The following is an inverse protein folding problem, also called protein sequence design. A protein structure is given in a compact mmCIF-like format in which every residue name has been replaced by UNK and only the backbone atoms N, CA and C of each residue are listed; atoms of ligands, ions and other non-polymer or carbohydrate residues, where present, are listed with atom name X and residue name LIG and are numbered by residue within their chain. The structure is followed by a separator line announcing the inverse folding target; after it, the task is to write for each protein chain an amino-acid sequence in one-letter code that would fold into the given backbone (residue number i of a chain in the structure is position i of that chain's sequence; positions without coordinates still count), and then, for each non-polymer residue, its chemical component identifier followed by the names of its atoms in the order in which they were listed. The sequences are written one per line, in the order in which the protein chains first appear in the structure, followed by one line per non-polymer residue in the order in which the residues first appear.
data_IF_606623389705
#
_entry.id   IF_606623389705
#
_cell.length_a   1.000
_cell.length_b   1.000
_cell.length_c   1.000
_cell.angle_alpha   90.00
_cell.angle_beta   90.00
_cell.angle_gamma   90.00
#
_symmetry.space_group_name_H-M   'P 1'
#
loop_
_entity.id
_entity.type
_entity.pdbx_description
1 polymer ?
#
# COMPACT_ATOMS: atom_id res chain seq x y z
N UNK A 1 -10.29 40.45 34.18
CA UNK A 1 -10.13 39.43 34.15
C UNK A 1 -9.38 39.08 32.97
N UNK A 2 -8.97 37.91 33.66
CA UNK A 2 -7.79 36.87 32.42
C UNK A 2 -9.12 35.98 31.81
N UNK A 3 -8.62 36.91 30.54
CA UNK A 3 -9.84 35.38 29.65
C UNK A 3 -8.20 34.20 28.80
N UNK A 4 -8.38 33.19 29.36
CA UNK A 4 -7.47 32.44 28.37
C UNK A 4 -8.35 31.82 27.21
N UNK A 5 -7.87 32.03 26.20
CA UNK A 5 -8.82 31.44 24.85
C UNK A 5 -7.89 29.99 24.42
N UNK A 6 -8.33 29.04 24.70
CA UNK A 6 -7.96 27.79 24.67
C UNK A 6 -8.08 27.49 22.92
N UNK A 7 -6.85 27.15 21.93
CA UNK A 7 -7.03 27.28 20.88
C UNK A 7 -7.10 25.15 20.56
N UNK A 8 -8.00 24.74 20.39
CA UNK A 8 -7.80 23.37 20.00
C UNK A 8 -7.12 23.84 18.72
N UNK A 9 -5.78 23.19 18.42
CA UNK A 9 -5.28 22.55 17.22
C UNK A 9 -5.72 21.76 16.63
N UNK A 10 -6.29 21.18 15.62
CA UNK A 10 -6.82 20.49 14.96
C UNK A 10 -5.64 20.07 14.02
N UNK A 11 -4.77 19.11 14.78
CA UNK A 11 -3.36 18.53 13.62
C UNK A 11 -3.50 17.55 12.61
N UNK A 12 -3.60 18.35 11.30
CA UNK A 12 -4.27 17.74 10.10
C UNK A 12 -2.94 16.19 9.90
N UNK A 13 -3.57 15.36 10.35
CA UNK A 13 -2.94 14.36 10.21
C UNK A 13 -2.65 13.71 8.92
N UNK A 14 -1.79 13.51 8.60
CA UNK A 14 -0.83 12.88 7.10
C UNK A 14 -0.75 11.50 6.96
N UNK A 15 -1.62 11.24 6.12
CA UNK A 15 -1.87 9.67 5.82
C UNK A 15 -1.03 9.16 4.10
N UNK A 16 -0.57 8.00 4.28
CA UNK A 16 -0.11 7.85 3.41
C UNK A 16 -0.94 6.71 2.82
N UNK A 17 -0.70 6.18 1.46
CA UNK A 17 -1.03 4.91 1.32
C UNK A 17 0.08 4.37 0.25
N UNK A 18 0.72 3.48 1.00
CA UNK A 18 1.47 2.68 0.20
C UNK A 18 1.15 1.57 -0.59
N UNK A 19 0.89 1.46 -1.82
CA UNK A 19 -0.25 0.60 -2.33
C UNK A 19 0.84 -0.57 -3.25
N UNK A 20 1.33 -1.91 -3.07
CA UNK A 20 1.69 -3.23 -3.78
C UNK A 20 1.07 -2.72 -5.05
N UNK A 21 1.51 -2.52 -6.18
CA UNK A 21 1.69 -2.99 -7.75
C UNK A 21 2.28 -4.24 -8.13
N UNK A 22 2.99 -4.97 -7.33
CA UNK A 22 3.92 -6.23 -7.72
C UNK A 22 2.91 -6.96 -8.63
N UNK A 23 3.83 -7.90 -9.79
CA UNK A 23 2.75 -8.99 -10.21
C UNK A 23 2.42 -10.19 -9.29
N UNK A 24 2.60 -10.33 -8.43
CA UNK A 24 1.80 -11.39 -7.52
C UNK A 24 0.42 -10.28 -7.40
N UNK A 25 0.20 -9.55 -6.96
CA UNK A 25 -1.42 -8.46 -6.94
C UNK A 25 -2.08 -8.74 -8.24
N UNK A 26 -1.52 -9.40 -9.32
CA UNK A 26 -2.47 -9.78 -10.41
C UNK A 26 -3.29 -11.13 -10.28
N UNK A 27 -2.91 -11.53 -9.44
CA UNK A 27 -3.67 -13.08 -8.69
C UNK A 27 -4.65 -13.02 -8.75
N UNK A 28 -5.46 -13.72 -8.66
CA UNK A 28 -7.60 -14.13 -7.92
C UNK A 28 -8.25 -13.62 -9.08
N UNK A 29 -9.59 -13.32 -8.54
CA UNK A 29 -10.66 -12.88 -9.46
C UNK A 29 -12.02 -13.00 -8.05
N UNK A 30 -12.16 -11.39 -8.07
CA UNK A 30 -11.32 -10.61 -8.56
C UNK A 30 -9.85 -10.14 -8.48
N UNK A 31 -8.97 -9.32 -9.35
CA UNK A 31 -7.66 -9.28 -9.14
C UNK A 31 -7.39 -8.65 -7.70
N UNK A 32 -6.52 -9.18 -7.03
CA UNK A 32 -5.83 -8.52 -5.49
C UNK A 32 -5.74 -7.17 -5.78
N UNK A 33 -4.97 -6.66 -6.79
CA UNK A 33 -4.81 -5.53 -7.02
C UNK A 33 -6.11 -4.73 -7.17
N UNK A 34 -7.15 -4.98 -8.18
CA UNK A 34 -8.26 -4.33 -8.21
C UNK A 34 -9.24 -4.43 -6.44
N UNK A 35 -8.82 -5.01 -6.09
CA UNK A 35 -9.58 -4.87 -4.75
C UNK A 35 -8.84 -3.73 -3.10
N UNK A 36 -7.15 -4.40 -3.54
CA UNK A 36 -6.52 -3.24 -2.98
C UNK A 36 -6.70 -1.72 -3.57
N UNK A 37 -6.82 -1.30 -4.77
CA UNK A 37 -7.22 -0.05 -5.54
C UNK A 37 -8.66 0.26 -4.90
N UNK A 38 -9.85 -0.54 -4.80
CA UNK A 38 -10.70 -0.08 -4.58
C UNK A 38 -10.63 0.34 -2.71
N UNK A 39 -9.78 -0.49 -1.92
CA UNK A 39 -9.52 -0.22 -0.56
C UNK A 39 -9.27 0.83 -0.37
N UNK A 40 -7.88 1.46 -1.20
CA UNK A 40 -6.83 2.36 -1.15
C UNK A 40 -8.00 3.85 -1.31
N UNK A 41 -9.09 3.52 -2.40
CA UNK A 41 -9.97 4.49 -2.94
C UNK A 41 -11.08 4.77 -1.61
N UNK A 42 -11.32 3.96 -0.88
CA UNK A 42 -12.29 4.06 0.24
C UNK A 42 -11.37 4.98 1.46
N UNK A 43 -10.27 4.47 1.86
CA UNK A 43 -9.29 4.85 2.70
C UNK A 43 -9.01 6.64 2.80
N UNK A 44 -8.86 6.56 0.88
CA UNK A 44 -8.46 7.78 0.78
C UNK A 44 -9.85 9.02 1.37
N UNK A 45 -10.95 8.61 0.59
CA UNK A 45 -11.91 9.19 0.93
C UNK A 45 -12.12 9.19 2.43
N UNK A 46 -12.10 8.29 3.18
CA UNK A 46 -12.86 8.89 4.59
C UNK A 46 -11.20 9.91 5.14
N UNK A 47 -10.54 9.76 4.20
CA UNK A 47 -9.05 11.00 5.22
C UNK A 47 -9.43 12.29 4.81
N UNK A 48 -9.65 12.40 2.85
CA UNK A 48 -9.89 13.47 2.88
C UNK A 48 -11.49 14.24 3.42
N UNK A 49 -12.83 13.18 3.66
CA UNK A 49 -14.14 13.60 4.12
C UNK A 49 -13.16 14.73 5.90
N UNK A 50 -12.48 13.81 6.27
CA UNK A 50 -11.94 14.26 7.81
C UNK A 50 -11.16 15.55 7.84
N UNK A 51 -10.77 16.29 6.58
CA UNK A 51 -9.76 17.12 6.23
C UNK A 51 -8.45 16.63 6.62
N UNK A 52 -8.09 15.35 6.15
CA UNK A 52 -6.45 15.06 6.31
C UNK A 52 -5.82 15.18 5.24
N UNK A 53 -4.45 14.98 5.08
CA UNK A 53 -3.88 14.79 3.89
C UNK A 53 -3.58 13.64 3.53
N UNK A 54 -4.20 13.16 2.46
CA UNK A 54 -4.08 11.97 1.97
C UNK A 54 -3.23 11.79 0.52
N UNK A 55 -2.09 10.99 0.58
CA UNK A 55 -1.51 10.55 -0.67
C UNK A 55 -0.91 9.10 -0.88
N UNK A 56 -0.85 8.72 -1.89
CA UNK A 56 -0.78 7.66 -2.63
C UNK A 56 0.01 7.36 -3.16
N UNK A 57 1.21 6.18 -2.78
CA UNK A 57 2.23 5.61 -3.26
C UNK A 57 2.20 4.39 -3.69
N UNK A 58 2.41 3.88 -5.22
CA UNK A 58 2.50 2.75 -5.44
C UNK A 58 3.85 2.06 -5.61
N UNK A 59 3.94 0.95 -5.10
CA UNK A 59 4.80 0.82 -5.24
C UNK A 59 5.40 -1.03 -5.83
N UNK A 60 6.55 -1.75 -6.32
CA UNK A 60 6.96 -2.90 -6.70
C UNK A 60 8.39 -3.34 -5.93
N UNK A 61 9.70 -2.98 -6.97
CA UNK A 61 11.07 -3.19 -6.83
C UNK A 61 11.14 -1.79 -6.20
N UNK A 62 10.61 -0.52 -6.75
CA UNK A 62 11.02 0.75 -6.11
C UNK A 62 9.49 1.39 -6.35
N UNK A 63 9.17 2.88 -5.76
CA UNK A 63 8.58 3.33 -6.07
C UNK A 63 8.30 4.04 -7.39
N UNK A 64 6.71 3.97 -7.61
CA UNK A 64 6.07 4.21 -8.49
C UNK A 64 5.85 5.84 -8.88
N UNK A 65 5.07 6.60 -9.79
CA UNK A 65 4.66 8.06 -9.58
C UNK A 65 3.51 7.82 -8.83
N UNK A 66 3.39 8.71 -7.52
CA UNK A 66 2.66 8.86 -6.42
C UNK A 66 1.74 9.97 -6.75
N UNK A 67 0.70 9.99 -6.34
CA UNK A 67 -0.25 11.03 -5.88
C UNK A 67 0.23 11.65 -4.67
N UNK A 68 0.41 12.88 -5.14
CA UNK A 68 1.02 13.63 -3.69
C UNK A 68 0.09 14.10 -3.04
N UNK A 69 0.18 14.49 -1.48
CA UNK A 69 -0.15 14.15 -0.72
C UNK A 69 -1.37 15.85 -0.61
N UNK A 70 -2.37 15.66 -0.64
CA UNK A 70 -3.66 16.88 -0.74
C UNK A 70 -4.71 16.62 0.28
N UNK A 71 -5.34 17.72 0.22
CA UNK A 71 -6.57 18.08 1.73
C UNK A 71 -8.22 18.44 0.69
N UNK A 72 -8.90 17.25 0.89
CA UNK A 72 -10.16 18.16 0.60
C UNK A 72 -10.84 17.16 -0.27
N UNK A 73 -12.51 17.04 -0.11
CA UNK A 73 -13.07 16.16 -0.92
C UNK A 73 -13.24 16.41 -2.01
N UNK A 74 -12.70 17.20 -2.84
CA UNK A 74 -12.73 17.43 -4.45
C UNK A 74 -11.86 16.45 -5.08
N UNK A 75 -10.89 16.35 -4.07
CA UNK A 75 -9.70 15.54 -4.64
C UNK A 75 -10.34 13.93 -5.27
N UNK A 76 -11.29 13.64 -4.48
CA UNK A 76 -11.21 12.44 -5.00
C UNK A 76 -11.27 11.43 -6.83
N UNK A 77 -12.04 12.61 -7.43
CA UNK A 77 -11.70 12.04 -8.62
C UNK A 77 -10.71 11.90 -8.72
N UNK A 78 -9.83 13.06 -8.88
CA UNK A 78 -8.64 12.48 -9.15
C UNK A 78 -7.51 11.61 -8.68
N UNK A 79 -8.22 11.28 -7.73
CA UNK A 79 -7.21 9.88 -6.93
C UNK A 79 -7.97 8.44 -7.38
N UNK A 80 -9.51 8.64 -8.30
CA UNK A 80 -10.36 7.27 -8.88
C UNK A 80 -8.97 7.47 -10.43
N UNK A 81 -9.35 8.86 -10.95
CA UNK A 81 -8.04 8.52 -12.59
C UNK A 81 -6.92 8.20 -12.06
N UNK A 82 -6.29 8.43 -10.96
CA UNK A 82 -4.52 8.46 -10.86
C UNK A 82 -4.78 6.49 -10.44
N UNK A 83 -6.02 5.79 -9.70
CA UNK A 83 -6.07 4.44 -9.04
C UNK A 83 -5.83 3.69 -10.56
N UNK A 84 -6.93 4.00 -11.14
CA UNK A 84 -7.12 3.70 -12.63
C UNK A 84 -6.18 3.80 -13.77
N UNK A 85 -4.93 4.12 -13.76
CA UNK A 85 -3.82 4.26 -14.43
C UNK A 85 -2.53 3.48 -14.06
N UNK A 86 -3.00 2.80 -12.46
CA UNK A 86 -1.91 2.15 -11.54
C UNK A 86 -1.63 1.00 -12.51
N UNK A 87 -0.36 0.38 -13.29
CA UNK A 87 0.21 -0.28 -13.89
C UNK A 87 0.92 -1.44 -12.81
N UNK A 88 0.43 -2.56 -13.06
CA UNK A 88 1.39 -3.81 -12.09
C UNK A 88 2.33 -4.15 -12.63
N UNK A 89 3.42 -4.28 -11.90
CA UNK A 89 4.88 -5.04 -12.30
C UNK A 89 5.96 -5.40 -11.43
N UNK A 90 6.65 -5.85 -11.91
CA UNK A 90 8.10 -5.92 -11.12
C UNK A 90 7.98 -7.05 -10.22
N UNK A 91 8.77 -7.30 -9.32
CA UNK A 91 8.79 -7.83 -7.55
C UNK A 91 8.53 -7.22 -7.10
N UNK A 92 8.00 -7.67 -5.87
CA UNK A 92 7.61 -7.08 -4.49
C UNK A 92 9.31 -6.95 -3.26
N UNK A 93 9.46 -5.14 -3.30
CA UNK A 93 11.07 -5.08 -2.70
C UNK A 93 10.24 -3.98 -1.73
N UNK A 94 9.65 -4.51 -0.09
CA UNK A 94 9.03 -3.55 0.31
C UNK A 94 9.87 -2.81 1.09
N UNK A 95 11.52 -3.53 1.65
CA UNK A 95 12.51 -3.04 2.16
C UNK A 95 12.41 -1.83 1.53
N UNK A 96 13.42 -1.95 0.60
CA UNK A 96 13.61 -0.84 -0.80
C UNK A 96 12.68 0.35 -0.61
N UNK A 97 11.39 -0.05 -1.08
CA UNK A 97 10.33 1.35 -1.26
C UNK A 97 10.31 2.10 0.11
N UNK A 98 10.27 1.33 0.93
CA UNK A 98 10.28 1.89 2.49
C UNK A 98 11.25 2.66 2.56
N UNK A 99 11.87 2.27 2.67
CA UNK A 99 13.37 3.19 2.60
C UNK A 99 13.49 4.04 1.59
N UNK A 100 13.23 4.28 0.71
CA UNK A 100 12.72 5.56 -0.48
C UNK A 100 11.43 6.20 -0.25
N UNK A 101 10.92 6.07 0.56
CA UNK A 101 9.72 6.19 0.80
C UNK A 101 9.87 7.32 2.01
N UNK A 102 10.90 6.75 3.03
CA UNK A 102 11.15 7.64 4.22
C UNK A 102 11.98 8.96 4.09
N UNK A 103 12.95 8.43 2.76
CA UNK A 103 14.08 9.37 2.25
C UNK A 103 13.17 10.53 1.77
N UNK A 104 12.01 10.26 0.70
CA UNK A 104 10.78 11.50 0.21
C UNK A 104 10.26 12.08 0.88
N UNK A 105 9.35 11.34 2.43
CA UNK A 105 8.62 11.86 2.83
C UNK A 105 8.90 12.20 4.23
N UNK A 106 8.97 13.78 4.99
CA UNK A 106 9.21 13.63 5.76
C UNK A 106 8.50 14.04 7.03
N UNK A 107 7.30 14.87 6.63
CA UNK A 107 6.44 14.70 7.56
C UNK A 107 5.41 13.47 7.88
N UNK A 108 6.19 13.07 9.63
CA UNK A 108 5.68 11.94 9.99
C UNK A 108 3.80 11.84 9.91
N UNK A 109 3.34 10.80 9.94
CA UNK A 109 1.72 10.04 9.84
C UNK A 109 1.47 8.77 9.63
N UNK A 110 0.50 8.60 9.60
CA UNK A 110 0.19 7.32 9.20
C UNK A 110 0.68 6.83 7.85
N UNK A 111 1.04 5.62 7.99
CA UNK A 111 1.36 4.54 6.18
C UNK A 111 0.74 3.64 6.87
N UNK A 112 -0.40 3.52 5.51
CA UNK A 112 -1.48 2.42 5.64
C UNK A 112 -0.54 1.84 3.82
N UNK A 113 -0.01 0.29 4.44
CA UNK A 113 0.67 -0.47 3.30
C UNK A 113 -0.51 -1.83 3.26
N UNK A 114 -0.69 -1.47 1.70
CA UNK A 114 -1.71 -2.71 1.53
C UNK A 114 -0.98 -3.44 0.43
N UNK A 115 -0.36 -4.82 0.71
CA UNK A 115 0.53 -5.90 -0.38
C UNK A 115 -0.35 -7.40 0.56
N UNK A 116 0.26 -7.84 -0.52
CA UNK A 116 -0.05 -9.50 0.03
C UNK A 116 1.08 -10.16 0.52
N UNK A 117 2.53 -9.55 0.85
CA UNK A 117 3.60 -9.45 1.12
C UNK A 117 3.81 -10.60 1.22
N UNK A 118 4.07 -10.99 -0.57
CA UNK A 118 4.80 -12.36 -0.85
C UNK A 118 6.27 -11.75 -1.13
N UNK A 119 6.72 -11.06 -0.37
CA UNK A 119 8.03 -10.68 -0.52
C UNK A 119 9.02 -11.78 -0.47
N UNK A 120 10.07 -12.13 -0.95
CA UNK A 120 11.20 -13.27 -0.93
C UNK A 120 12.17 -12.60 0.23
N UNK A 121 12.04 -11.54 0.07
CA UNK A 121 13.18 -10.98 1.37
C UNK A 121 12.64 -10.75 2.91
N UNK A 122 11.27 -10.90 2.64
CA UNK A 122 10.46 -10.29 4.09
C UNK A 122 10.06 -9.13 4.22
N UNK A 123 9.36 -8.81 4.93
CA UNK A 123 8.37 -7.50 5.00
C UNK A 123 8.66 -7.06 6.53
N UNK A 124 9.19 -7.61 7.02
CA UNK A 124 9.56 -6.98 8.66
C UNK A 124 10.20 -6.14 8.66
N UNK A 125 11.32 -6.24 8.44
CA UNK A 125 12.88 -4.49 8.23
C UNK A 125 11.84 -3.82 7.44
N UNK A 126 10.95 -3.79 6.67
CA UNK A 126 10.20 -2.60 5.77
C UNK A 126 9.68 -1.89 6.67
N UNK A 127 8.52 -2.37 7.13
CA UNK A 127 7.89 -2.25 8.29
C UNK A 127 8.07 -1.70 9.65
N UNK A 128 9.82 -2.20 10.32
CA UNK A 128 10.39 -1.65 11.68
C UNK A 128 10.89 -0.40 10.94
N UNK A 129 11.34 -0.05 9.62
CA UNK A 129 11.71 0.77 9.16
C UNK A 129 11.01 2.66 9.01
N UNK A 130 9.77 2.01 9.26
CA UNK A 130 8.66 3.05 8.88
C UNK A 130 8.91 3.62 10.51
N UNK A 131 8.66 2.55 11.78
CA UNK A 131 8.50 2.61 13.07
C UNK A 131 9.32 3.64 13.29
N UNK A 132 10.21 3.12 13.33
CA UNK A 132 11.88 3.74 13.41
C UNK A 132 12.34 5.43 13.05
N UNK A 133 11.85 5.07 12.27
CA UNK A 133 11.69 6.33 11.44
C UNK A 133 10.41 7.87 11.46
N UNK A 134 9.37 7.09 12.74
CA UNK A 134 8.85 7.91 13.52
C UNK A 134 7.25 7.78 12.17
N UNK A 135 6.97 6.96 11.73
CA UNK A 135 5.71 6.68 10.91
C UNK A 135 4.66 6.04 11.50
N UNK A 136 3.58 5.77 11.52
CA UNK A 136 2.50 4.70 12.15
C UNK A 136 1.77 3.97 11.21
N UNK A 137 3.07 2.99 10.99
CA UNK A 137 2.90 1.87 9.82
C UNK A 137 1.41 1.20 10.38
N UNK A 138 0.67 1.25 9.28
CA UNK A 138 -0.80 0.09 9.38
C UNK A 138 -1.11 -0.71 8.44
N UNK A 139 -0.91 -1.49 8.47
CA UNK A 139 -0.63 -3.17 7.67
C UNK A 139 -1.93 -4.03 6.96
N UNK A 140 -2.12 -3.78 5.60
CA UNK A 140 -3.54 -4.40 5.27
C UNK A 140 -2.81 -5.54 4.61
N UNK A 141 -2.99 -6.71 4.47
CA UNK A 141 -2.99 -7.82 3.73
C UNK A 141 -3.93 -8.22 3.22
N UNK A 142 -3.43 -8.47 1.69
CA UNK A 142 -4.59 -8.97 0.68
C UNK A 142 -4.60 -10.12 -0.06
N UNK A 143 -4.94 -11.26 0.46
CA UNK A 143 -5.00 -12.75 -0.15
C UNK A 143 -6.10 -12.99 -1.22
N UNK A 144 -5.97 -14.12 -1.93
CA UNK A 144 -6.83 -14.81 -2.53
C UNK A 144 -6.96 -16.14 -1.79
N UNK A 145 -8.71 -16.55 -1.81
CA UNK A 145 -8.94 -17.73 -0.94
C UNK A 145 -8.17 -19.22 -1.74
N UNK A 146 -7.53 -18.94 -2.50
CA UNK A 146 -7.12 -20.32 -3.45
C UNK A 146 -5.21 -20.38 -2.84
N UNK A 147 -5.08 -19.09 -2.55
CA UNK A 147 -3.56 -18.84 -2.14
C UNK A 147 -3.57 -19.78 -0.75
N UNK A 148 -4.65 -19.34 -0.05
CA UNK A 148 -4.61 -19.92 1.54
C UNK A 148 -5.06 -21.00 1.93
N UNK A 149 -6.12 -21.54 0.19
CA UNK A 149 -6.62 -23.09 0.67
C UNK A 149 -6.30 -23.63 -0.75
N UNK A 150 -4.92 -24.01 -1.36
CA UNK A 150 -4.76 -24.01 -2.58
C UNK A 150 -5.44 -25.90 -3.01
N UNK A 151 -6.52 -26.09 -3.03
CA UNK A 151 -6.95 -27.35 -4.39
C UNK A 151 -6.35 -28.08 -4.91
N UNK A 152 -5.28 -28.82 -5.48
CA UNK A 152 -4.23 -29.30 -6.35
C UNK A 152 -4.95 -30.95 -6.19
N UNK A 153 -4.83 -31.29 -7.57
CA UNK A 153 -5.14 -32.96 -7.92
C UNK A 153 -3.62 -33.29 -8.97
N UNK A 154 -3.10 -34.00 -8.91
CA UNK A 154 -1.78 -34.48 -9.59
C UNK A 154 -1.04 -33.95 -9.65
N UNK A 155 0.13 -33.79 -10.40
CA UNK A 155 1.42 -33.63 -10.59
C UNK A 155 1.28 -32.51 -10.90
N UNK A 156 1.95 -31.54 -10.75
CA UNK A 156 2.26 -30.12 -10.64
C UNK A 156 3.50 -29.66 -10.57
N UNK A 157 2.94 -28.53 -11.64
CA UNK A 157 4.34 -27.72 -11.66
C UNK A 157 3.77 -26.01 -11.41
N UNK A 158 4.52 -25.99 -9.54
CA UNK A 158 4.44 -24.63 -9.05
C UNK A 158 5.09 -23.64 -10.20
N UNK A 159 5.06 -22.57 -10.74
CA UNK A 159 5.58 -21.12 -11.01
C UNK A 159 5.43 -20.11 -10.35
N UNK A 160 6.46 -19.27 -9.46
CA UNK A 160 6.49 -18.45 -9.01
C UNK A 160 6.20 -16.91 -10.41
N UNK A 161 5.57 -16.45 -10.24
CA UNK A 161 4.57 -15.54 -10.83
C UNK A 161 5.47 -14.15 -10.90
N UNK A 162 6.39 -14.15 -9.83
CA UNK A 162 7.33 -12.79 -10.18
C UNK A 162 8.69 -13.26 -10.49
N UNK A 163 9.34 -14.12 -10.12
CA UNK A 163 10.50 -14.66 -10.84
C UNK A 163 10.39 -15.93 -11.68
N UNK A 164 9.05 -16.22 -12.17
CA UNK A 164 9.75 -17.21 -13.15
C UNK A 164 10.15 -18.65 -12.60
N UNK A 165 10.50 -18.62 -11.59
CA UNK A 165 10.73 -20.04 -11.19
C UNK A 165 10.26 -21.34 -10.82
N UNK A 166 10.25 -22.36 -11.69
CA UNK A 166 9.59 -23.46 -11.20
C UNK A 166 9.88 -24.22 -10.38
N UNK A 167 8.96 -24.99 -9.33
CA UNK A 167 8.84 -26.44 -8.48
C UNK A 167 8.00 -27.44 -8.69
N UNK A 168 8.39 -28.72 -9.43
CA UNK A 168 7.51 -29.95 -9.53
C UNK A 168 6.73 -30.43 -7.94
N UNK A 169 5.85 -30.75 -8.05
CA UNK A 169 5.37 -31.07 -7.04
C UNK A 169 4.45 -32.63 -7.49
N UNK A 170 4.54 -33.62 -6.60
CA UNK A 170 4.42 -35.32 -6.59
C UNK A 170 3.43 -35.04 -5.72
#
# INVERSE_FOLDING_TARGET
KLLLRLFEEEEDLHIYILLDASKSMLIGNPLKLHYAMQLAAALTYVGLANLDRVGIVPFAENLHPHLPVARGKGRIFKVFDFLRGIEAGGVTKLEVATESFIHRYKRKGLVVVISDFYDPSGFEEGINSLRYNGFEPFVLQIYDEKEVNPSFHGDLTLVDCETGSAKEIT
#
